data_IF_355749479569
#
_entry.id   IF_355749479569
#
_cell.length_a   1.000
_cell.length_b   1.000
_cell.length_c   1.000
_cell.angle_alpha   90.00
_cell.angle_beta   90.00
_cell.angle_gamma   90.00
#
_symmetry.space_group_name_H-M   'P 1'
#
loop_
_entity.id
_entity.type
_entity.pdbx_description
1 polymer ?
#
# COMPACT_ATOMS: atom_id res chain seq x y z
N UNK A 1 26.64 -7.87 1.82
CA UNK A 1 25.57 -6.61 1.93
C UNK A 1 24.99 -5.90 0.14
N UNK A 2 24.33 -6.01 0.81
CA UNK A 2 23.35 -5.31 -1.07
C UNK A 2 24.04 -3.35 -0.93
N UNK A 3 24.32 -3.19 -2.29
CA UNK A 3 24.73 -1.52 -2.35
C UNK A 3 23.72 -0.78 -2.66
N UNK A 4 23.52 0.16 -2.52
CA UNK A 4 22.46 1.21 -2.51
C UNK A 4 22.00 1.22 -3.47
N UNK A 5 22.33 0.89 -4.64
CA UNK A 5 21.69 0.80 -5.49
C UNK A 5 21.20 -0.46 -5.80
N UNK A 6 21.19 -1.18 -5.52
CA UNK A 6 20.83 -3.25 -5.18
C UNK A 6 19.71 -2.89 -4.22
N UNK A 7 19.74 -2.16 -2.95
CA UNK A 7 18.43 -1.77 -1.91
C UNK A 7 17.32 -0.98 -2.41
N UNK A 8 18.11 0.25 -3.57
CA UNK A 8 16.74 1.19 -4.24
C UNK A 8 16.23 -0.02 -5.11
N UNK A 9 16.58 -1.14 -6.23
CA UNK A 9 16.15 -1.81 -7.38
C UNK A 9 15.28 -2.93 -5.89
N UNK A 10 15.44 -2.96 -4.98
CA UNK A 10 14.93 -4.32 -4.28
C UNK A 10 14.24 -3.43 -3.71
N UNK A 11 13.69 -2.70 -3.46
CA UNK A 11 12.49 -1.45 -2.80
C UNK A 11 11.63 -1.25 -3.74
N UNK A 12 12.22 -0.64 -5.21
CA UNK A 12 10.98 -0.92 -6.16
C UNK A 12 10.72 -1.87 -6.67
N UNK A 13 11.13 -3.38 -6.67
CA UNK A 13 10.36 -4.48 -6.75
C UNK A 13 9.27 -5.17 -5.56
N UNK A 14 9.95 -4.76 -4.41
CA UNK A 14 8.77 -4.56 -3.29
C UNK A 14 7.39 -3.92 -3.15
N UNK A 15 8.06 -2.97 -3.80
CA UNK A 15 6.22 -1.88 -4.02
C UNK A 15 5.46 -2.32 -5.29
N UNK A 16 6.17 -2.63 -5.85
CA UNK A 16 5.38 -3.17 -7.62
C UNK A 16 4.54 -4.49 -7.32
N UNK A 17 5.16 -5.69 -6.73
CA UNK A 17 4.73 -6.39 -6.02
C UNK A 17 3.79 -6.04 -5.21
N UNK A 18 3.43 -5.07 -4.36
CA UNK A 18 3.05 -5.19 -3.17
C UNK A 18 1.75 -4.24 -3.86
N UNK A 19 1.99 -3.49 -5.08
CA UNK A 19 0.80 -2.91 -5.61
C UNK A 19 0.34 -4.16 -6.55
N UNK A 20 0.89 -4.86 -7.76
CA UNK A 20 -0.18 -5.82 -7.79
C UNK A 20 -0.72 -7.21 -7.04
N UNK A 21 -0.28 -6.94 -5.51
CA UNK A 21 -1.20 -7.92 -4.87
C UNK A 21 -2.36 -7.72 -4.63
N UNK A 22 -1.90 -5.80 -3.89
CA UNK A 22 -3.61 -5.06 -4.12
C UNK A 22 -4.45 -5.19 -4.93
N UNK A 23 -4.48 -5.16 -6.07
CA UNK A 23 -5.09 -5.16 -7.50
C UNK A 23 -5.98 -6.48 -7.76
N UNK A 24 -4.91 -7.62 -7.59
CA UNK A 24 -5.43 -9.35 -7.53
C UNK A 24 -6.31 -9.38 -6.66
N UNK A 25 -6.01 -9.09 -5.07
CA UNK A 25 -7.06 -8.97 -4.22
C UNK A 25 -8.44 -8.23 -4.49
N UNK A 26 -8.47 -6.84 -4.90
CA UNK A 26 -9.45 -6.58 -5.65
C UNK A 26 -10.02 -7.14 -6.72
N UNK A 27 -9.54 -7.38 -7.65
CA UNK A 27 -9.76 -8.44 -8.81
C UNK A 27 -10.66 -9.84 -8.22
N UNK A 28 -10.21 -10.06 -7.07
CA UNK A 28 -10.84 -11.31 -6.55
C UNK A 28 -11.69 -11.05 -5.77
N UNK A 29 -11.92 -10.27 -5.36
CA UNK A 29 -12.96 -10.13 -4.37
C UNK A 29 -14.10 -9.42 -5.51
N UNK A 30 -14.31 -8.48 -6.14
CA UNK A 30 -15.11 -8.79 -7.33
C UNK A 30 -15.58 -9.34 -8.20
N UNK A 31 -14.49 -10.20 -8.67
CA UNK A 31 -15.02 -11.55 -9.04
C UNK A 31 -16.31 -12.22 -8.47
N UNK A 32 -15.79 -12.80 -7.51
CA UNK A 32 -16.23 -13.23 -6.00
C UNK A 32 -17.79 -12.83 -6.00
N UNK A 33 -17.96 -11.26 -5.54
CA UNK A 33 -19.35 -10.78 -5.26
C UNK A 33 -19.55 -10.74 -6.94
N UNK A 34 -19.13 -10.40 -8.08
CA UNK A 34 -20.51 -11.04 -9.30
C UNK A 34 -20.73 -12.12 -9.36
N UNK A 35 -20.03 -13.38 -9.46
CA UNK A 35 -20.69 -14.59 -9.01
C UNK A 35 -21.78 -14.80 -8.31
N UNK A 36 -21.40 -14.32 -7.00
CA UNK A 36 -22.72 -14.22 -5.95
C UNK A 36 -23.61 -13.45 -5.97
N UNK A 37 -23.67 -12.27 -7.16
CA UNK A 37 -24.57 -11.26 -7.37
C UNK A 37 -24.83 -11.38 -9.29
N UNK A 38 -25.57 -12.14 -10.08
CA UNK A 38 -25.35 -12.09 -11.24
C UNK A 38 -26.22 -10.32 -11.81
N UNK A 39 -26.76 -9.85 -11.00
CA UNK A 39 -27.79 -8.54 -10.92
C UNK A 39 -26.88 -7.35 -11.33
N UNK A 40 -25.67 -7.35 -10.07
CA UNK A 40 -24.24 -6.40 -9.70
C UNK A 40 -23.88 -6.86 -11.43
N UNK A 41 -23.46 -7.83 -11.54
CA UNK A 41 -22.42 -8.56 -12.64
C UNK A 41 -23.13 -7.75 -14.36
N UNK A 42 -24.33 -7.82 -14.06
CA UNK A 42 -25.39 -7.39 -15.52
C UNK A 42 -25.63 -6.06 -15.22
N UNK A 43 -25.63 -5.33 -14.56
CA UNK A 43 -25.21 -4.01 -14.18
C UNK A 43 -24.27 -3.24 -14.30
N UNK A 44 -23.32 -3.98 -14.09
CA UNK A 44 -21.55 -3.27 -14.12
C UNK A 44 -21.49 -3.12 -15.51
N UNK A 45 -21.77 -4.90 -16.72
CA UNK A 45 -21.63 -4.66 -17.96
C UNK A 45 -22.30 -4.14 -18.75
N UNK A 46 -23.42 -3.39 -18.17
CA UNK A 46 -24.48 -1.93 -19.33
C UNK A 46 -23.96 -0.97 -19.10
N UNK A 47 -23.24 -0.37 -17.85
CA UNK A 47 -21.84 0.70 -17.72
C UNK A 47 -20.73 0.65 -18.66
N UNK A 48 -20.28 -0.50 -18.52
CA UNK A 48 -19.44 -1.03 -19.70
C UNK A 48 -19.90 -0.82 -20.84
N UNK A 49 -20.73 -1.24 -21.58
CA UNK A 49 -21.44 -1.23 -22.76
C UNK A 49 -21.52 0.23 -22.89
N UNK A 50 -22.52 1.03 -21.90
CA UNK A 50 -22.52 2.32 -22.50
C UNK A 50 -21.28 3.73 -22.67
N UNK A 51 -20.44 3.36 -21.88
CA UNK A 51 -18.68 3.84 -21.70
C UNK A 51 -18.37 3.65 -23.22
N UNK A 52 -18.22 2.49 -23.99
CA UNK A 52 -17.59 1.90 -25.08
C UNK A 52 -18.70 2.69 -26.22
N UNK A 53 -20.12 3.00 -25.86
CA UNK A 53 -21.05 3.38 -26.49
C UNK A 53 -20.90 4.38 -26.48
N UNK A 54 -20.23 5.91 -25.99
CA UNK A 54 -20.44 6.90 -25.56
C UNK A 54 -19.14 7.22 -26.68
N UNK A 55 -17.74 6.14 -25.82
CA UNK A 55 -16.48 6.20 -26.67
C UNK A 55 -16.34 6.37 -28.36
N UNK A 56 -17.36 5.68 -28.84
CA UNK A 56 -17.22 5.43 -29.92
C UNK A 56 -18.06 6.41 -30.61
N UNK A 57 -19.48 7.17 -30.13
CA UNK A 57 -19.85 8.09 -30.81
C UNK A 57 -18.56 9.25 -30.94
N UNK A 58 -18.33 9.56 -29.39
CA UNK A 58 -17.79 10.75 -29.80
C UNK A 58 -16.16 10.56 -31.02
N UNK A 59 -15.86 9.32 -31.29
CA UNK A 59 -14.52 9.18 -32.50
C UNK A 59 -14.86 9.12 -34.34
N UNK A 60 -16.41 8.47 -34.08
CA UNK A 60 -17.12 8.29 -35.40
C UNK A 60 -18.50 9.81 -35.15
N UNK A 61 -18.70 10.45 -34.09
CA UNK A 61 -19.73 11.15 -34.49
C UNK A 61 -20.89 10.88 -34.76
N UNK A 62 -21.96 11.32 -34.16
CA UNK A 62 -23.03 10.95 -33.69
C UNK A 62 -23.72 12.04 -32.10
N UNK A 63 -24.81 11.33 -31.64
CA UNK A 63 -25.59 11.95 -30.66
C UNK A 63 -25.20 11.93 -29.76
N UNK A 64 -23.86 12.82 -28.87
CA UNK A 64 -23.46 12.88 -27.51
C UNK A 64 -23.96 12.76 -26.50
N UNK A 65 -25.34 13.51 -26.45
CA UNK A 65 -26.53 13.85 -25.08
C UNK A 65 -27.06 12.64 -25.22
N UNK A 66 -27.23 11.72 -25.47
CA UNK A 66 -28.39 10.68 -25.88
C UNK A 66 -27.15 9.42 -25.49
N UNK A 67 -25.64 9.64 -25.49
CA UNK A 67 -24.64 8.62 -25.33
C UNK A 67 -24.23 8.99 -24.21
N UNK A 68 -24.69 9.99 -23.14
CA UNK A 68 -24.00 10.35 -22.02
C UNK A 68 -25.33 10.41 -21.17
N UNK A 69 -26.24 10.67 -21.17
CA UNK A 69 -27.94 10.06 -20.88
C UNK A 69 -27.61 8.62 -20.66
N UNK A 70 -27.24 7.86 -21.35
CA UNK A 70 -27.42 6.56 -21.43
C UNK A 70 -26.27 5.97 -20.56
N UNK A 71 -25.24 6.49 -20.37
CA UNK A 71 -23.73 6.40 -19.36
C UNK A 71 -24.51 6.76 -18.15
N UNK A 72 -25.26 7.88 -17.58
CA UNK A 72 -25.53 8.38 -16.20
C UNK A 72 -26.48 7.25 -15.92
N UNK A 73 -27.64 7.07 -16.65
CA UNK A 73 -28.28 6.21 -16.58
C UNK A 73 -28.03 4.63 -16.05
N UNK A 74 -27.03 3.89 -16.80
CA UNK A 74 -26.14 2.95 -16.55
C UNK A 74 -24.92 2.95 -15.28
N UNK A 75 -24.84 3.86 -15.10
CA UNK A 75 -24.04 4.54 -13.77
C UNK A 75 -24.71 4.43 -12.79
N UNK A 76 -25.95 4.78 -12.49
CA UNK A 76 -26.67 5.16 -11.36
C UNK A 76 -27.10 3.51 -11.10
N UNK A 77 -27.83 2.70 -12.47
CA UNK A 77 -28.15 1.66 -12.01
C UNK A 77 -27.30 0.56 -11.34
N UNK A 78 -25.67 0.95 -11.95
CA UNK A 78 -24.67 0.23 -10.75
C UNK A 78 -24.47 0.49 -10.11
N UNK A 79 -24.69 1.80 -9.60
CA UNK A 79 -24.78 2.25 -8.16
C UNK A 79 -25.66 1.33 -7.26
N UNK A 80 -26.62 1.56 -7.45
CA UNK A 80 -27.84 0.81 -7.06
C UNK A 80 -28.10 -0.56 -6.41
N UNK A 81 -27.62 -1.16 -8.13
CA UNK A 81 -26.96 -2.71 -8.05
C UNK A 81 -26.31 -3.07 -6.45
N UNK A 82 -25.25 -2.07 -6.82
CA UNK A 82 -24.05 -2.40 -5.85
C UNK A 82 -24.24 -2.29 -4.20
N UNK A 83 -25.41 -1.39 -3.81
CA UNK A 83 -25.99 -0.76 -2.77
C UNK A 83 -26.94 -2.14 -2.34
N UNK A 84 -27.72 -2.92 -3.44
CA UNK A 84 -28.62 -3.87 -2.94
C UNK A 84 -27.98 -5.00 -2.50
N UNK A 85 -26.75 -5.10 -3.32
CA UNK A 85 -26.25 -6.74 -2.49
C UNK A 85 -25.36 -6.43 -1.61
N UNK A 86 -25.01 -5.07 -1.19
CA UNK A 86 -24.28 -4.70 0.53
C UNK A 86 -22.78 -3.96 -0.01
N UNK A 87 -22.60 -3.35 -0.92
CA UNK A 87 -20.91 -3.45 -1.22
C UNK A 87 -21.56 -1.20 -1.44
N UNK A 88 -20.17 -1.03 -1.02
CA UNK A 88 -20.09 0.19 -1.46
C UNK A 88 -19.01 0.62 -2.81
N UNK A 89 -19.38 1.80 -3.44
CA UNK A 89 -18.74 2.02 -4.53
C UNK A 89 -17.38 1.86 -4.17
N UNK A 90 -16.70 1.68 -3.03
CA UNK A 90 -14.64 1.57 -2.53
C UNK A 90 -14.86 0.28 -2.54
N UNK A 91 -15.67 -0.94 -2.42
CA UNK A 91 -15.48 -2.35 -1.74
C UNK A 91 -14.64 -2.83 -3.01
N UNK A 92 -14.27 -2.46 -3.91
CA UNK A 92 -13.86 -3.48 -5.01
C UNK A 92 -12.26 -2.64 -5.33
N UNK A 93 -12.12 -1.42 -5.09
CA UNK A 93 -10.81 -0.81 -4.71
C UNK A 93 -10.01 -0.66 -4.48
N UNK A 94 -8.60 -1.64 -5.22
CA UNK A 94 -7.06 -1.31 -4.84
C UNK A 94 -6.92 -0.98 -3.66
N UNK A 95 -6.15 -1.64 -2.56
CA UNK A 95 -5.83 -0.55 -1.08
C UNK A 95 -4.65 -0.38 -1.21
N UNK A 96 -4.00 0.28 -1.58
CA UNK A 96 -2.46 0.78 -1.70
C UNK A 96 -1.97 1.07 -0.42
N UNK A 97 -1.08 0.69 -0.05
CA UNK A 97 -0.53 1.04 1.44
C UNK A 97 0.36 2.07 1.25
N UNK A 98 0.71 3.22 0.08
CA UNK A 98 0.96 4.38 0.45
C UNK A 98 0.28 5.54 -0.53
N UNK A 99 -0.87 6.19 0.11
CA UNK A 99 -1.25 6.56 -0.25
C UNK A 99 -0.78 7.78 -1.05
N UNK A 100 0.09 8.46 -1.53
CA UNK A 100 1.11 9.19 -1.93
C UNK A 100 1.38 9.05 -3.37
N UNK A 101 1.60 7.65 -3.90
CA UNK A 101 1.83 7.35 -5.00
C UNK A 101 1.50 5.78 -5.26
N UNK A 102 0.48 5.63 -4.40
CA UNK A 102 -0.51 4.66 -4.41
C UNK A 102 0.37 3.34 -5.31
N UNK A 103 1.40 3.23 -4.70
CA UNK A 103 2.64 1.85 -4.67
C UNK A 103 3.23 1.66 -6.30
N UNK A 104 3.36 2.53 -7.11
CA UNK A 104 3.77 2.75 -8.25
C UNK A 104 5.33 3.14 -7.87
N UNK A 105 5.48 3.45 -6.88
CA UNK A 105 7.21 4.15 -6.23
C UNK A 105 7.14 5.46 -6.75
N UNK A 106 6.74 6.05 -7.72
CA UNK A 106 6.72 6.94 -8.38
C UNK A 106 6.36 8.32 -8.01
N UNK A 107 6.45 9.83 -8.12
CA UNK A 107 5.23 10.85 -7.95
C UNK A 107 6.19 11.80 -8.76
N UNK A 108 5.07 12.03 -10.23
CA UNK A 108 5.68 13.61 -10.51
C UNK A 108 7.32 12.93 -11.51
N UNK A 109 7.71 11.77 -11.61
CA UNK A 109 8.95 11.97 -12.18
C UNK A 109 10.04 11.82 -11.51
N UNK A 110 9.73 11.95 -9.63
CA UNK A 110 10.88 11.18 -8.90
C UNK A 110 10.38 10.04 -8.43
N UNK A 111 11.41 9.46 -7.72
CA UNK A 111 10.98 8.44 -6.97
C UNK A 111 10.29 9.00 -5.18
N UNK A 112 9.20 8.23 -5.42
CA UNK A 112 8.71 8.04 -4.18
C UNK A 112 9.06 8.27 -2.82
N UNK A 113 9.05 8.77 -1.61
CA UNK A 113 9.84 8.75 -0.68
C UNK A 113 9.62 7.30 0.30
N UNK A 114 8.39 6.66 -0.26
CA UNK A 114 8.18 5.23 0.58
C UNK A 114 9.43 4.15 -0.09
N UNK A 115 9.84 4.76 -1.45
CA UNK A 115 10.98 3.85 -1.81
C UNK A 115 12.32 3.91 -0.83
N UNK A 116 12.39 5.29 -0.50
CA UNK A 116 13.66 5.20 0.62
C UNK A 116 12.93 4.79 2.19
N UNK A 117 11.87 4.73 2.36
CA UNK A 117 11.75 3.58 3.81
C UNK A 117 11.83 2.73 3.20
N UNK A 118 11.50 1.69 2.41
CA UNK A 118 11.36 0.34 2.05
C UNK A 118 12.60 -0.15 1.90
N UNK A 119 13.80 0.77 1.07
CA UNK A 119 15.03 0.99 0.98
C UNK A 119 16.20 0.63 2.19
N UNK A 120 15.33 1.57 3.30
CA UNK A 120 15.87 1.82 4.56
C UNK A 120 15.57 0.68 5.70
N UNK A 121 14.21 -0.25 5.26
CA UNK A 121 14.00 -1.49 6.55
C UNK A 121 14.81 -2.61 5.62
N UNK A 122 15.09 -2.58 4.24
CA UNK A 122 16.03 -3.64 3.72
C UNK A 122 17.25 -3.78 4.20
N UNK A 123 17.68 -2.38 4.36
CA UNK A 123 19.13 -2.11 4.82
C UNK A 123 18.93 -3.25 6.70
N UNK A 124 18.40 -2.52 7.49
CA UNK A 124 18.35 -2.98 8.46
C UNK A 124 18.33 -4.43 8.61
N UNK A 125 17.11 -5.31 8.04
CA UNK A 125 16.84 -6.06 8.06
C UNK A 125 18.66 -7.19 7.60
N UNK A 126 19.19 -6.62 6.70
CA UNK A 126 20.62 -7.28 6.07
C UNK A 126 21.07 -6.96 7.20
N UNK A 127 21.50 -5.97 8.05
CA UNK A 127 22.17 -5.70 9.30
C UNK A 127 22.00 -6.74 10.38
N UNK A 128 20.78 -6.84 10.66
CA UNK A 128 20.16 -7.91 11.88
C UNK A 128 20.39 -9.14 11.05
N UNK A 129 20.34 -9.46 10.09
CA UNK A 129 20.79 -11.05 9.56
C UNK A 129 22.28 -11.15 9.56
N UNK A 130 22.74 -10.25 9.89
CA UNK A 130 24.28 -9.95 9.54
C UNK A 130 24.62 -9.64 10.77
N UNK A 131 24.38 -9.37 12.04
CA UNK A 131 24.71 -9.57 13.10
C UNK A 131 24.68 -10.72 14.16
N UNK A 132 26.04 -11.29 14.89
CA UNK A 132 25.58 -11.90 15.59
C UNK A 132 24.68 -11.99 17.09
N UNK A 133 24.56 -10.49 17.45
CA UNK A 133 24.31 -9.74 18.20
C UNK A 133 22.67 -9.81 17.91
N UNK A 134 21.80 -10.50 18.75
CA UNK A 134 20.49 -10.28 18.98
C UNK A 134 20.22 -8.78 18.88
N UNK A 135 19.19 -7.93 18.31
CA UNK A 135 19.13 -6.52 18.82
C UNK A 135 18.21 -6.58 19.63
N UNK A 136 18.98 -5.92 21.01
CA UNK A 136 18.44 -6.09 22.61
C UNK A 136 17.47 -4.65 21.86
N UNK A 137 16.18 -4.85 22.77
CA UNK A 137 15.26 -3.60 22.60
C UNK A 137 15.72 -2.68 24.05
N UNK A 138 15.10 -1.47 24.02
CA UNK A 138 15.68 -0.48 25.46
C UNK A 138 14.97 -1.29 26.62
N UNK A 139 13.63 -1.95 25.99
CA UNK A 139 12.81 -2.67 26.93
C UNK A 139 13.50 -3.51 27.81
N UNK A 140 14.40 -4.58 27.02
CA UNK A 140 14.98 -5.60 27.51
C UNK A 140 16.16 -5.32 27.89
N UNK A 141 16.88 -4.30 28.35
CA UNK A 141 17.91 -3.61 28.67
C UNK A 141 18.48 -4.05 30.05
N UNK A 142 19.13 -4.82 30.37
CA UNK A 142 19.09 -5.13 31.89
C UNK A 142 20.32 -4.33 32.91
N UNK A 143 19.72 -2.84 33.20
CA UNK A 143 21.10 -2.45 34.10
C UNK A 143 21.83 -3.20 34.83
N UNK A 144 21.02 -4.23 35.82
CA UNK A 144 22.15 -4.87 36.60
C UNK A 144 22.87 -5.55 36.25
N UNK A 145 23.25 -6.22 34.86
CA UNK A 145 24.60 -6.75 34.13
C UNK A 145 25.47 -5.39 34.41
N UNK A 146 25.32 -4.03 34.95
CA UNK A 146 27.05 -3.50 35.37
C UNK A 146 26.95 -3.32 36.77
N UNK A 147 28.25 -3.65 36.94
CA UNK A 147 28.54 -3.08 38.25
C UNK A 147 27.90 -1.63 38.77
N UNK A 148 27.50 -1.75 40.09
CA UNK A 148 27.61 -0.59 40.83
C UNK A 148 28.91 0.14 41.20
N UNK A 149 29.83 0.42 40.85
CA UNK A 149 31.08 0.70 41.18
C UNK A 149 31.21 2.36 40.61
N UNK A 150 31.53 2.69 41.79
CA UNK A 150 31.93 4.54 41.69
C UNK A 150 32.81 4.88 40.63
N UNK A 151 32.35 5.50 39.33
CA UNK A 151 34.06 5.84 38.50
C UNK A 151 34.04 7.15 38.93
N UNK A 152 35.44 7.46 39.81
CA UNK A 152 35.70 8.70 40.08
C UNK A 152 36.26 10.13 39.35
N UNK A 153 35.55 9.75 37.79
CA UNK A 153 36.09 11.15 36.78
C UNK A 153 34.71 11.39 36.60
N UNK A 154 33.52 10.69 37.08
CA UNK A 154 32.17 11.58 36.56
C UNK A 154 31.47 11.87 38.21
N UNK A 155 31.58 11.06 39.36
CA UNK A 155 31.12 10.90 40.46
C UNK A 155 29.54 10.11 40.76
N UNK A 156 29.74 9.65 39.66
CA UNK A 156 28.28 8.75 39.44
C UNK A 156 28.72 6.99 39.45
N UNK A 157 28.42 6.24 39.64
CA UNK A 157 28.24 4.55 39.50
C UNK A 157 27.69 4.91 38.00
N UNK A 158 28.81 3.13 37.32
CA UNK A 158 28.26 2.77 35.73
C UNK A 158 26.80 2.79 36.13
N UNK A 159 25.94 1.95 36.80
CA UNK A 159 24.30 2.12 36.41
C UNK A 159 24.00 3.31 36.62
N UNK A 160 24.03 3.94 37.13
CA UNK A 160 23.37 5.60 37.56
C UNK A 160 23.76 6.29 35.83
N UNK A 161 24.90 6.27 35.24
CA UNK A 161 25.20 6.37 34.12
C UNK A 161 24.24 6.33 33.42
N UNK A 162 24.29 5.16 32.86
CA UNK A 162 23.27 4.18 31.90
C UNK A 162 21.96 4.65 31.98
N UNK A 163 21.34 4.39 33.05
CA UNK A 163 20.22 4.96 33.39
C UNK A 163 19.65 6.36 33.23
N UNK A 164 20.93 7.54 32.75
CA UNK A 164 20.46 8.96 32.71
C UNK A 164 20.75 9.11 30.54
N UNK A 165 20.84 7.79 29.92
CA UNK A 165 20.88 7.70 28.60
C UNK A 165 19.17 7.39 28.02
N UNK A 166 18.66 7.19 28.50
CA UNK A 166 17.39 6.31 28.61
C UNK A 166 16.30 7.17 28.47
#
# INVERSE_FOLDING_TARGET
MRTKDELFRAAQREIAARRQHAVMQAETARRAAYAANPALSAADDAKMRAGLSLARTAALGGDMDTARAALEAADKAAAEAAQAAGFSEEAFAPKFRCPLCQDTGMRGGVPCSCVADVARRLRREEINAASPLGLCQFSTFDVNRYPDTLVPEFGVTMRLDRKSVV
#
